data_IF_433075010709
#
_entry.id   IF_433075010709
#
_cell.length_a   1.000
_cell.length_b   1.000
_cell.length_c   1.000
_cell.angle_alpha   90.00
_cell.angle_beta   90.00
_cell.angle_gamma   90.00
#
_symmetry.space_group_name_H-M   'P 1'
#
loop_
_entity.id
_entity.type
_entity.pdbx_description
1 polymer ?
#
# COMPACT_ATOMS: atom_id res chain seq x y z
N UNK A 1 10.23 8.56 24.31
CA UNK A 1 8.72 8.24 23.57
C UNK A 1 9.52 7.69 22.07
N UNK A 2 8.38 6.84 21.75
CA UNK A 2 9.11 6.27 20.32
C UNK A 2 8.24 6.99 19.14
N UNK A 3 9.26 7.14 18.19
CA UNK A 3 8.56 8.31 17.13
C UNK A 3 7.61 7.68 16.00
N UNK A 4 8.23 6.15 15.46
CA UNK A 4 7.27 5.40 14.60
C UNK A 4 7.56 3.69 15.16
N UNK A 5 6.01 3.08 14.81
CA UNK A 5 6.11 1.66 15.06
C UNK A 5 6.49 1.40 13.52
N UNK A 6 7.45 0.71 13.25
CA UNK A 6 7.79 -0.12 12.37
C UNK A 6 7.08 -1.70 12.50
N UNK A 7 5.77 -1.91 11.63
CA UNK A 7 5.42 -3.72 11.70
C UNK A 7 5.87 -3.86 11.14
N UNK A 8 6.68 -5.48 10.95
CA UNK A 8 7.17 -6.07 9.91
C UNK A 8 6.26 -7.64 9.90
N UNK A 9 5.43 -7.66 8.88
CA UNK A 9 4.49 -9.05 8.48
C UNK A 9 6.08 -10.31 7.98
N UNK A 10 6.07 -11.09 8.97
CA UNK A 10 6.77 -12.09 8.72
C UNK A 10 5.57 -13.45 8.28
N UNK A 11 5.96 -14.17 7.52
CA UNK A 11 5.84 -15.34 7.00
C UNK A 11 6.69 -16.12 6.28
N UNK A 12 7.43 -17.28 7.04
CA UNK A 12 8.17 -18.40 6.71
C UNK A 12 8.98 -16.82 5.66
N UNK A 13 9.78 -16.27 6.23
CA UNK A 13 10.66 -14.88 6.04
C UNK A 13 12.55 -15.20 6.57
N UNK A 14 12.94 -16.22 7.09
CA UNK A 14 13.69 -16.74 7.64
C UNK A 14 15.27 -16.25 6.44
N UNK A 15 14.98 -16.04 5.38
CA UNK A 15 15.74 -15.66 4.13
C UNK A 15 16.49 -14.08 4.14
N UNK A 16 15.49 -13.64 4.55
CA UNK A 16 15.31 -12.18 4.02
C UNK A 16 14.84 -11.35 5.38
N UNK A 17 14.26 -11.57 5.87
CA UNK A 17 13.49 -10.57 7.30
C UNK A 17 14.70 -9.76 8.17
N UNK A 18 16.21 -10.48 8.41
CA UNK A 18 17.02 -9.80 8.82
C UNK A 18 17.38 -8.42 8.54
N UNK A 19 17.69 -8.44 6.53
CA UNK A 19 17.84 -7.26 6.25
C UNK A 19 16.84 -5.93 6.61
N UNK A 20 15.77 -6.59 6.36
CA UNK A 20 14.43 -5.26 6.84
C UNK A 20 14.49 -4.53 8.18
N UNK A 21 14.89 -5.35 9.33
CA UNK A 21 14.87 -5.02 10.65
C UNK A 21 16.56 -4.05 10.72
N UNK A 22 17.30 -4.78 10.20
CA UNK A 22 18.72 -4.03 10.19
C UNK A 22 18.99 -2.86 9.90
N UNK A 23 17.77 -2.34 8.83
CA UNK A 23 17.63 -1.23 8.08
C UNK A 23 17.01 -0.34 9.20
N UNK A 24 16.04 -0.47 9.83
CA UNK A 24 15.34 0.47 10.61
C UNK A 24 15.96 0.00 12.31
N UNK A 25 17.24 -0.55 12.24
CA UNK A 25 18.05 -0.36 13.82
C UNK A 25 18.93 0.83 14.12
N UNK A 26 19.34 1.71 12.77
CA UNK A 26 19.99 2.68 13.25
C UNK A 26 19.37 3.84 13.97
N UNK A 27 17.45 3.65 13.62
CA UNK A 27 17.03 5.09 14.65
C UNK A 27 16.51 4.64 15.85
N UNK A 28 18.12 3.36 16.66
CA UNK A 28 17.99 3.62 17.77
C UNK A 28 16.47 3.17 18.74
N UNK A 29 16.74 4.39 19.76
CA UNK A 29 15.28 3.94 20.87
C UNK A 29 13.95 5.00 20.53
N UNK A 30 14.28 5.94 19.12
CA UNK A 30 13.31 6.98 18.54
C UNK A 30 12.26 5.98 17.52
N UNK A 31 12.67 4.56 17.02
CA UNK A 31 12.19 3.69 16.58
C UNK A 31 11.47 2.14 17.38
N UNK A 32 10.44 1.35 17.35
CA UNK A 32 10.17 0.43 17.74
C UNK A 32 9.95 -0.45 16.55
N UNK A 33 10.21 -1.77 16.68
CA UNK A 33 10.19 -3.03 15.52
C UNK A 33 9.34 -4.13 16.14
N UNK A 34 8.08 -4.14 15.66
CA UNK A 34 6.98 -4.97 15.73
C UNK A 34 7.30 -6.06 14.59
N UNK A 35 8.17 -7.28 14.95
CA UNK A 35 7.97 -8.23 14.37
C UNK A 35 6.80 -9.38 14.17
N UNK A 36 5.76 -9.35 13.74
CA UNK A 36 4.65 -10.44 13.59
C UNK A 36 4.79 -11.48 13.01
N UNK A 37 5.43 -12.72 13.45
CA UNK A 37 5.45 -13.77 13.24
C UNK A 37 3.67 -14.62 12.59
N UNK A 38 3.25 -14.87 11.75
CA UNK A 38 2.14 -14.62 11.04
C UNK A 38 2.14 -16.29 10.83
N UNK A 39 2.37 -17.08 11.86
CA UNK A 39 2.42 -18.54 12.37
C UNK A 39 3.76 -19.34 10.99
N UNK A 40 4.89 -19.06 10.72
CA UNK A 40 5.98 -19.31 10.12
C UNK A 40 6.28 -20.24 10.55
N UNK A 41 6.71 -21.65 9.79
CA UNK A 41 7.05 -23.01 9.96
C UNK A 41 8.80 -23.24 9.88
N UNK A 42 9.81 -21.88 9.04
CA UNK A 42 10.98 -21.83 9.20
C UNK A 42 11.13 -21.53 10.38
N UNK A 43 12.74 -21.12 10.72
CA UNK A 43 13.39 -20.50 11.17
C UNK A 43 13.14 -18.86 11.39
N UNK A 44 12.06 -18.32 10.99
CA UNK A 44 11.66 -16.98 10.95
C UNK A 44 11.41 -16.72 12.27
N UNK A 45 10.48 -17.61 13.80
CA UNK A 45 10.41 -17.15 14.91
C UNK A 45 11.18 -17.08 15.87
N UNK A 46 12.64 -18.24 15.40
CA UNK A 46 13.80 -18.11 16.22
C UNK A 46 14.78 -16.97 15.90
N UNK A 47 14.65 -16.57 14.90
CA UNK A 47 15.69 -15.07 14.20
C UNK A 47 14.77 -14.06 14.56
N UNK A 48 13.34 -13.66 14.94
CA UNK A 48 12.98 -12.57 15.37
C UNK A 48 13.26 -12.67 16.68
N UNK A 49 13.05 -13.84 17.77
CA UNK A 49 13.51 -13.39 19.04
C UNK A 49 14.83 -13.15 19.41
N UNK A 50 16.11 -13.94 18.78
CA UNK A 50 17.22 -13.27 18.81
C UNK A 50 17.79 -11.80 18.65
N UNK A 51 16.65 -11.12 17.29
CA UNK A 51 16.75 -9.86 17.52
C UNK A 51 16.13 -9.16 18.73
N UNK A 52 15.30 -9.42 19.41
CA UNK A 52 14.37 -9.05 20.43
C UNK A 52 15.61 -9.10 21.89
N UNK A 53 15.64 -10.50 21.73
CA UNK A 53 16.91 -10.44 22.81
C UNK A 53 18.04 -9.57 23.32
N UNK A 54 18.34 -9.18 21.61
CA UNK A 54 19.89 -8.00 21.23
C UNK A 54 19.36 -7.14 21.56
N UNK A 55 17.98 -6.39 21.37
CA UNK A 55 17.88 -5.30 21.31
C UNK A 55 16.13 -5.13 21.63
N UNK A 56 16.26 -5.45 23.07
CA UNK A 56 14.97 -5.10 24.15
C UNK A 56 14.18 -4.09 24.15
N UNK A 57 14.64 -2.80 23.77
CA UNK A 57 14.27 -1.58 23.79
C UNK A 57 13.56 -1.42 22.41
N UNK A 58 13.97 -1.93 21.31
CA UNK A 58 13.78 -1.54 20.13
C UNK A 58 12.64 -2.96 19.53
N UNK A 59 13.11 -3.84 19.35
CA UNK A 59 12.54 -4.87 19.25
C UNK A 59 11.29 -5.38 19.88
N UNK A 60 10.07 -5.48 19.48
CA UNK A 60 9.01 -6.38 20.16
C UNK A 60 8.80 -7.74 19.02
N UNK A 61 8.57 -9.13 19.42
CA UNK A 61 7.81 -9.95 18.90
C UNK A 61 6.80 -10.43 18.90
N UNK A 62 5.76 -10.83 17.98
CA UNK A 62 3.92 -11.30 18.22
C UNK A 62 3.91 -12.45 17.16
N UNK A 63 4.19 -13.89 18.07
CA UNK A 63 3.65 -14.75 17.49
C UNK A 63 2.50 -15.09 17.26
N UNK A 64 1.71 -15.07 16.21
CA UNK A 64 0.67 -15.79 16.21
C UNK A 64 0.04 -16.79 15.34
N UNK A 65 -1.18 -17.39 15.00
CA UNK A 65 -1.70 -18.74 13.99
C UNK A 65 -1.79 -17.66 13.12
N UNK A 66 -1.64 -18.08 11.98
CA UNK A 66 -1.71 -17.88 11.02
C UNK A 66 -2.61 -16.83 10.51
N UNK A 67 -2.57 -15.83 9.66
CA UNK A 67 -4.51 -14.71 9.37
C UNK A 67 -3.74 -14.24 8.04
N UNK A 68 -2.32 -14.14 6.98
CA UNK A 68 -2.27 -13.58 6.16
C UNK A 68 -1.89 -12.34 6.73
N UNK A 69 -0.58 -11.35 5.94
CA UNK A 69 -0.13 -10.17 5.72
C UNK A 69 -1.57 -9.33 6.46
N UNK A 70 -2.79 -9.24 6.26
CA UNK A 70 -3.44 -8.30 6.63
C UNK A 70 -3.55 -8.21 8.05
N UNK A 71 -3.86 -9.63 8.42
CA UNK A 71 -3.92 -9.79 10.28
C UNK A 71 -2.76 -9.30 10.79
N UNK A 72 -1.41 -9.63 10.10
CA UNK A 72 -0.11 -9.31 10.66
C UNK A 72 0.10 -7.66 10.94
N UNK A 73 -0.21 -7.24 9.94
CA UNK A 73 -0.38 -5.97 9.91
C UNK A 73 -1.16 -5.22 10.98
N UNK A 74 -2.92 -5.77 11.17
CA UNK A 74 -3.12 -5.43 12.45
C UNK A 74 -3.19 -5.86 13.62
N UNK A 75 -1.99 -6.84 13.80
CA UNK A 75 -1.96 -7.33 14.89
C UNK A 75 -0.28 -6.10 15.25
N UNK A 76 0.48 -5.88 14.39
CA UNK A 76 1.66 -4.89 14.60
C UNK A 76 0.65 -3.39 15.27
N UNK A 77 -0.45 -3.20 14.32
CA UNK A 77 -1.16 -1.75 14.62
C UNK A 77 -1.52 -2.01 16.14
N UNK A 78 -2.00 -2.74 16.52
CA UNK A 78 -2.45 -3.36 18.02
C UNK A 78 -1.64 -3.11 18.99
N UNK A 79 -0.09 -3.56 18.45
CA UNK A 79 0.88 -3.46 19.81
C UNK A 79 1.69 -2.43 19.52
N UNK A 80 1.55 -1.52 18.09
CA UNK A 80 2.43 -0.05 18.28
C UNK A 80 1.79 0.78 19.56
N UNK A 81 3.35 1.45 19.50
CA UNK A 81 3.49 2.43 21.05
C UNK A 81 3.65 3.65 20.27
N UNK A 82 4.92 3.93 19.14
CA UNK A 82 5.13 4.73 18.48
C UNK A 82 3.83 6.17 18.37
N UNK A 83 4.12 7.56 17.71
CA UNK A 83 3.60 7.90 17.93
C UNK A 83 2.97 8.08 16.20
N UNK A 84 3.66 7.09 15.27
CA UNK A 84 3.29 7.09 13.82
C UNK A 84 3.48 5.66 13.78
N UNK A 85 2.98 5.27 12.88
CA UNK A 85 2.85 3.78 12.51
C UNK A 85 3.37 3.72 10.73
N UNK A 86 4.23 2.28 10.70
CA UNK A 86 4.95 1.92 9.26
C UNK A 86 4.95 0.83 8.92
N UNK A 87 4.33 0.20 8.00
CA UNK A 87 4.57 -0.91 7.49
C UNK A 87 5.54 -1.30 6.67
N UNK A 88 6.57 -2.37 6.94
CA UNK A 88 7.70 -2.94 6.05
C UNK A 88 7.39 -4.53 5.83
N UNK A 89 6.97 -4.60 4.59
CA UNK A 89 7.22 -6.28 4.40
C UNK A 89 8.70 -6.36 4.49
N UNK A 90 8.42 -8.25 4.91
CA UNK A 90 9.61 -9.06 5.30
C UNK A 90 10.81 -9.26 4.47
N UNK A 91 10.40 -9.13 3.06
CA UNK A 91 11.62 -9.14 2.25
C UNK A 91 11.88 -7.42 1.60
N UNK A 92 11.58 -6.40 2.08
CA UNK A 92 11.67 -4.84 1.64
C UNK A 92 12.48 -4.37 2.95
N UNK A 93 13.23 -3.38 2.97
CA UNK A 93 14.17 -2.31 3.65
C UNK A 93 13.94 -1.01 3.81
N UNK A 94 14.38 -0.30 4.35
CA UNK A 94 14.34 1.28 4.62
C UNK A 94 15.70 1.70 4.18
N UNK A 95 16.18 3.18 3.78
CA UNK A 95 17.09 3.82 3.54
C UNK A 95 17.73 4.05 5.08
N UNK A 96 18.74 4.52 5.19
CA UNK A 96 19.40 4.96 6.59
C UNK A 96 19.04 6.45 7.00
N UNK A 97 19.76 6.67 5.86
CA UNK A 97 19.95 8.56 5.82
C UNK A 97 18.18 9.34 5.66
N UNK A 98 17.42 8.70 4.47
CA UNK A 98 16.13 8.67 4.72
C UNK A 98 15.12 8.90 5.83
N UNK A 99 15.75 7.31 6.48
CA UNK A 99 15.39 7.38 8.22
C UNK A 99 15.50 8.86 8.92
N UNK A 100 16.83 8.53 9.48
CA UNK A 100 17.21 9.40 9.95
C UNK A 100 16.89 10.75 10.10
N UNK A 101 16.58 11.30 8.31
CA UNK A 101 15.98 12.82 8.28
C UNK A 101 14.61 12.71 8.44
N UNK A 102 13.94 11.89 8.50
CA UNK A 102 12.17 11.87 8.56
C UNK A 102 12.18 12.03 10.22
N UNK A 103 12.87 10.89 11.36
CA UNK A 103 12.81 10.87 12.33
C UNK A 103 13.08 12.85 13.02
N UNK A 104 14.17 13.38 12.70
CA UNK A 104 14.59 14.68 12.73
C UNK A 104 13.32 15.56 12.45
N UNK A 105 12.42 15.44 11.18
CA UNK A 105 11.75 16.03 11.28
C UNK A 105 10.53 16.12 12.21
N UNK A 106 10.23 15.07 12.77
CA UNK A 106 8.86 14.31 13.77
C UNK A 106 9.72 15.19 14.74
N UNK A 107 11.36 14.51 15.19
CA UNK A 107 11.38 15.30 16.24
C UNK A 107 10.99 16.89 16.87
N UNK A 108 11.41 17.97 15.52
CA UNK A 108 11.16 18.88 15.46
C UNK A 108 9.50 19.17 15.26
N UNK A 109 8.79 18.47 14.88
CA UNK A 109 7.58 18.63 14.85
C UNK A 109 6.90 18.47 16.05
N UNK A 110 8.04 17.92 17.36
CA UNK A 110 6.71 17.13 18.22
C UNK A 110 7.18 18.31 19.54
N UNK A 111 8.49 19.05 19.36
CA UNK A 111 9.24 20.35 19.68
C UNK A 111 7.95 21.32 19.32
N UNK A 112 7.83 21.83 18.27
CA UNK A 112 6.93 22.95 18.15
C UNK A 112 5.10 22.01 18.26
N UNK A 113 5.02 20.86 18.92
CA UNK A 113 3.90 20.84 19.16
C UNK A 113 3.03 20.65 17.99
N UNK A 114 3.66 20.19 16.89
CA UNK A 114 2.93 19.99 15.97
C UNK A 114 2.20 18.44 15.61
N UNK A 115 1.27 17.97 15.23
CA UNK A 115 0.91 16.74 15.22
C UNK A 115 0.59 16.30 13.29
N UNK A 116 1.08 15.44 12.36
CA UNK A 116 0.21 15.35 11.29
C UNK A 116 0.02 14.06 11.40
N UNK A 117 -0.94 13.96 10.64
CA UNK A 117 -1.71 12.64 10.46
C UNK A 117 -1.65 11.40 9.34
N UNK A 118 -0.52 12.34 8.41
CA UNK A 118 0.26 11.28 7.44
C UNK A 118 1.12 12.05 6.92
N UNK A 119 2.50 11.24 7.14
CA UNK A 119 4.09 11.76 6.65
C UNK A 119 3.78 10.67 4.98
N UNK A 120 4.48 11.51 3.94
CA UNK A 120 4.74 10.37 2.85
C UNK A 120 5.99 11.18 2.14
N UNK A 121 6.83 9.63 1.74
CA UNK A 121 8.26 9.39 1.29
C UNK A 121 7.96 9.09 -0.17
N UNK A 122 9.26 9.08 -0.49
CA UNK A 122 9.49 8.19 -1.84
C UNK A 122 9.57 6.88 -1.52
N UNK A 123 9.10 5.96 -2.80
CA UNK A 123 10.12 4.73 -2.87
C UNK A 123 10.52 4.01 -4.16
N UNK A 124 11.14 3.76 -4.03
CA UNK A 124 12.32 2.69 -5.17
C UNK A 124 12.39 1.14 -5.41
N UNK A 125 12.06 1.13 -6.49
CA UNK A 125 12.10 -0.36 -7.27
C UNK A 125 13.37 -0.71 -7.13
N UNK A 126 13.91 -1.86 -6.22
CA UNK A 126 15.29 -2.34 -6.35
C UNK A 126 14.60 -3.85 -7.05
N UNK A 127 15.58 -3.63 -8.43
CA UNK A 127 15.20 -5.13 -9.10
C UNK A 127 16.67 -5.37 -9.21
N UNK A 128 16.43 -6.68 -9.23
CA UNK A 128 17.82 -7.64 -9.25
C UNK A 128 18.47 -7.42 -10.91
N UNK A 129 19.51 -6.91 -10.90
CA UNK A 129 20.13 -6.72 -12.32
C UNK A 129 19.99 -5.85 -13.09
N UNK A 130 19.01 -4.87 -12.61
CA UNK A 130 18.58 -3.31 -13.23
C UNK A 130 19.78 -2.29 -13.36
N UNK A 131 20.24 -1.82 -14.18
CA UNK A 131 21.32 -1.08 -14.37
C UNK A 131 20.70 0.25 -13.99
N UNK A 132 19.47 0.71 -13.52
CA UNK A 132 18.65 2.05 -13.30
C UNK A 132 17.70 1.57 -11.97
N UNK A 133 17.56 2.32 -11.06
CA UNK A 133 16.50 2.06 -10.16
C UNK A 133 15.50 3.27 -10.36
N UNK A 134 14.38 2.72 -10.39
CA UNK A 134 13.38 3.49 -11.19
C UNK A 134 13.09 4.19 -9.10
N UNK A 135 12.65 5.14 -9.28
CA UNK A 135 12.27 6.11 -7.84
C UNK A 135 10.83 6.63 -8.33
N UNK A 136 9.54 6.40 -7.52
CA UNK A 136 8.31 6.86 -7.23
C UNK A 136 8.44 8.33 -6.59
N UNK A 137 8.15 8.95 -6.54
CA UNK A 137 8.40 10.48 -5.74
C UNK A 137 6.72 11.00 -6.41
N UNK A 138 6.73 12.58 -5.68
CA UNK A 138 5.49 13.01 -5.86
C UNK A 138 5.29 14.62 -5.68
N UNK A 139 6.71 15.23 -5.93
CA UNK A 139 7.32 16.38 -5.88
C UNK A 139 6.82 17.14 -6.74
N UNK A 140 6.13 16.50 -8.10
CA UNK A 140 4.71 17.24 -9.10
C UNK A 140 3.96 17.37 -8.33
N UNK A 141 3.28 16.49 -7.60
CA UNK A 141 1.53 17.06 -6.87
C UNK A 141 1.94 17.15 -5.93
N UNK A 142 2.51 17.23 -4.85
CA UNK A 142 2.32 17.48 -3.35
C UNK A 142 3.24 18.41 -2.88
N UNK A 143 3.07 19.56 -2.31
CA UNK A 143 4.23 20.51 -1.50
C UNK A 143 4.92 19.96 -0.80
N UNK A 144 6.30 20.34 -0.72
CA UNK A 144 7.15 19.62 -0.28
C UNK A 144 7.59 20.51 1.00
N UNK A 145 8.47 19.85 2.24
CA UNK A 145 8.93 20.17 3.37
C UNK A 145 7.99 21.21 4.26
N UNK A 146 6.31 20.70 4.01
CA UNK A 146 5.69 21.62 4.66
C UNK A 146 4.12 20.97 5.13
N UNK A 147 3.56 21.60 5.98
CA UNK A 147 1.99 20.96 6.11
C UNK A 147 0.55 21.22 5.44
N UNK A 148 0.24 20.41 4.67
CA UNK A 148 -0.50 20.97 3.56
C UNK A 148 -1.79 19.89 3.75
N UNK A 149 -2.93 20.24 3.30
CA UNK A 149 -4.29 19.48 2.87
C UNK A 149 -4.59 18.87 1.80
N UNK A 150 -5.55 18.13 1.80
CA UNK A 150 -5.61 17.25 0.17
C UNK A 150 -5.90 18.49 -0.77
N UNK A 151 -6.75 19.72 -0.51
CA UNK A 151 -7.03 20.84 -0.87
C UNK A 151 -5.80 21.65 -1.33
N UNK A 152 -4.68 21.60 -1.00
CA UNK A 152 -3.32 22.45 -1.26
C UNK A 152 -2.99 21.36 -2.40
N UNK A 153 -2.65 20.37 -2.49
CA UNK A 153 -2.39 19.07 -3.44
C UNK A 153 -2.91 19.40 -4.90
N UNK A 154 -1.77 19.28 -6.07
CA UNK A 154 -1.88 18.86 -7.37
C UNK A 154 -2.66 18.03 -8.20
N UNK A 155 -2.66 18.01 -9.11
CA UNK A 155 -3.61 16.68 -10.06
C UNK A 155 -2.59 15.53 -10.43
N UNK A 156 -3.20 14.30 -9.34
CA UNK A 156 -2.65 12.85 -9.53
C UNK A 156 -2.74 12.35 -11.37
N UNK A 157 -1.76 12.07 -12.08
CA UNK A 157 -1.91 11.39 -13.63
C UNK A 157 -2.62 10.01 -13.08
N UNK A 158 -3.42 9.20 -14.07
CA UNK A 158 -4.02 8.20 -13.85
C UNK A 158 -2.79 6.89 -13.50
N UNK A 159 -1.35 7.12 -13.62
CA UNK A 159 -0.59 5.80 -13.45
C UNK A 159 0.55 6.16 -12.10
N UNK A 160 0.14 7.68 -11.57
CA UNK A 160 0.42 7.94 -10.05
C UNK A 160 -0.67 7.86 -8.79
N UNK A 161 -0.43 6.89 -7.77
CA UNK A 161 -0.85 7.15 -6.69
C UNK A 161 -0.33 6.02 -5.57
N UNK A 162 -0.41 6.95 -4.40
CA UNK A 162 -0.01 6.49 -3.40
C UNK A 162 -0.08 5.31 -2.75
N UNK A 163 0.85 4.64 -2.37
CA UNK A 163 1.14 3.24 -2.24
C UNK A 163 1.67 2.68 -0.99
N UNK A 164 1.24 1.76 0.20
CA UNK A 164 1.83 1.56 1.45
C UNK A 164 2.83 1.58 1.67
N UNK A 165 3.81 1.31 0.29
CA UNK A 165 5.60 2.01 1.02
C UNK A 165 5.51 3.43 1.22
N UNK A 166 4.71 4.38 0.48
CA UNK A 166 5.41 5.36 1.00
C UNK A 166 4.36 6.10 2.07
N UNK A 167 3.68 5.62 2.88
CA UNK A 167 2.77 5.96 4.02
C UNK A 167 3.19 5.90 5.31
N UNK A 168 3.61 6.93 6.27
CA UNK A 168 3.42 6.44 7.53
C UNK A 168 2.46 7.31 8.15
N UNK A 169 1.38 6.53 8.77
CA UNK A 169 0.10 7.30 9.50
C UNK A 169 0.40 7.60 11.24
N UNK A 170 -0.27 8.45 11.36
CA UNK A 170 -0.51 8.68 12.77
C UNK A 170 -0.94 7.37 13.45
N UNK A 171 -0.75 7.22 14.33
CA UNK A 171 -0.91 5.68 15.10
C UNK A 171 -2.40 5.63 15.60
N UNK A 172 -2.48 6.97 16.67
CA UNK A 172 -3.82 7.02 16.96
C UNK A 172 -4.92 7.11 15.96
N UNK A 173 -4.82 8.01 15.15
CA UNK A 173 -5.82 7.91 14.09
C UNK A 173 -6.18 6.58 13.72
N UNK A 174 -5.62 6.19 13.07
CA UNK A 174 -5.29 4.08 12.53
C UNK A 174 -6.41 3.75 13.47
N UNK A 175 -5.79 3.98 14.73
CA UNK A 175 -6.86 2.99 16.08
C UNK A 175 -8.21 3.82 16.41
N UNK A 176 -8.53 4.95 15.90
CA UNK A 176 -9.67 5.58 16.02
C UNK A 176 -10.55 5.28 15.13
N UNK A 177 -10.37 5.10 14.11
CA UNK A 177 -11.16 4.52 12.92
C UNK A 177 -11.28 3.68 12.98
N UNK A 178 -10.91 2.73 13.45
CA UNK A 178 -10.71 1.18 13.53
C UNK A 178 -10.42 0.66 12.49
N UNK A 179 -8.82 0.80 11.88
CA UNK A 179 -8.51 0.25 10.58
C UNK A 179 -8.45 -1.45 10.86
N UNK A 180 -8.89 -2.32 9.86
CA UNK A 180 -8.46 -3.32 9.88
C UNK A 180 -9.02 -3.94 8.66
N UNK A 181 -7.83 -4.66 8.32
CA UNK A 181 -7.41 -5.25 7.38
C UNK A 181 -8.14 -7.04 6.94
N UNK A 182 -8.93 -7.47 6.41
CA UNK A 182 -9.47 -9.06 6.14
C UNK A 182 -8.15 -9.29 6.21
N UNK A 183 -8.64 -11.20 6.74
CA UNK A 183 -7.71 -12.56 7.19
C UNK A 183 -7.40 -12.87 5.49
N UNK A 184 -6.71 -13.50 5.37
CA UNK A 184 -6.13 -14.32 4.71
C UNK A 184 -6.53 -13.76 2.98
N UNK A 185 -6.41 -12.88 2.31
CA UNK A 185 -6.79 -11.69 1.38
C UNK A 185 -5.04 -10.64 1.09
N UNK A 186 -4.77 -11.26 -0.12
CA UNK A 186 -4.14 -10.44 -0.66
C UNK A 186 -4.38 -9.01 -1.04
N UNK A 187 -3.13 -7.94 -1.23
CA UNK A 187 -3.58 -6.59 -2.04
C UNK A 187 -4.64 -5.91 -0.87
N UNK A 188 -4.43 -6.26 0.09
CA UNK A 188 -5.44 -5.28 1.86
C UNK A 188 -4.54 -3.97 1.86
N UNK A 189 -3.25 -4.03 0.87
CA UNK A 189 -2.23 -2.77 0.99
C UNK A 189 -2.92 -1.65 0.81
N UNK A 190 -3.65 -1.95 -0.54
CA UNK A 190 -4.67 -1.05 -1.06
C UNK A 190 -5.90 -0.64 -0.13
N UNK A 191 -6.43 -1.21 0.56
CA UNK A 191 -7.31 -1.02 2.00
C UNK A 191 -6.37 0.11 2.96
N UNK A 192 -5.34 -0.56 3.16
CA UNK A 192 -4.55 -0.33 4.29
C UNK A 192 -4.30 1.48 3.93
N UNK A 193 -4.06 2.15 2.15
CA UNK A 193 -3.89 3.36 2.48
C UNK A 193 -5.64 4.10 1.82
N UNK A 194 -6.13 3.28 1.02
CA UNK A 194 -7.29 4.16 0.98
C UNK A 194 -8.43 4.47 1.90
N UNK A 195 -8.49 3.76 3.03
CA UNK A 195 -9.84 3.69 4.43
C UNK A 195 -8.88 5.02 4.87
N UNK A 196 -7.87 5.20 5.81
CA UNK A 196 -7.41 6.55 6.00
C UNK A 196 -7.43 7.82 5.29
N UNK A 197 -8.01 7.65 4.27
CA UNK A 197 -7.59 9.16 3.19
C UNK A 197 -8.59 9.97 3.41
N UNK A 198 -10.01 9.92 3.92
CA UNK A 198 -11.15 10.80 4.56
C UNK A 198 -10.58 11.34 5.85
N UNK A 199 -10.01 11.16 6.60
CA UNK A 199 -9.53 11.03 7.87
C UNK A 199 -8.58 11.72 8.34
N UNK A 200 -7.47 11.87 7.51
CA UNK A 200 -6.33 12.40 7.11
C UNK A 200 -6.53 14.44 6.74
N UNK A 201 -6.04 15.08 7.51
CA UNK A 201 -6.25 16.39 8.05
C UNK A 201 -5.05 17.46 7.16
N UNK A 202 -4.15 16.90 7.96
CA UNK A 202 -2.60 17.66 8.00
C UNK A 202 -1.28 16.33 7.71
N UNK A 203 -0.66 16.40 6.24
CA UNK A 203 -0.28 15.95 5.51
C UNK A 203 1.03 16.69 5.35
N UNK A 204 2.27 15.65 5.55
CA UNK A 204 3.76 16.41 5.29
C UNK A 204 4.73 15.30 4.10
N UNK A 205 5.23 16.13 2.97
CA UNK A 205 5.97 15.17 1.83
C UNK A 205 7.34 15.54 2.07
N UNK A 206 8.06 14.13 2.38
CA UNK A 206 9.75 15.18 1.94
C UNK A 206 10.03 13.91 0.81
N UNK A 207 10.63 14.93 -0.22
CA UNK A 207 10.81 14.31 -1.27
C UNK A 207 12.56 13.29 -1.02
N UNK A 208 12.38 12.06 -0.15
CA UNK A 208 13.34 11.39 0.40
C UNK A 208 13.21 10.09 -0.09
N UNK A 209 14.08 9.17 -0.23
CA UNK A 209 13.96 7.65 -1.32
C UNK A 209 13.97 6.96 0.50
N UNK A 210 13.11 6.65 0.72
CA UNK A 210 13.19 6.38 1.77
C UNK A 210 12.98 4.70 2.05
N UNK A 211 11.73 4.43 1.12
CA UNK A 211 11.16 2.66 1.30
C UNK A 211 11.71 2.22 -0.20
N UNK A 212 12.86 0.47 -0.07
CA UNK A 212 13.47 -0.01 -0.72
C UNK A 212 12.25 -1.06 -1.40
N UNK A 213 11.59 -1.10 -2.42
CA UNK A 213 10.56 -2.20 -2.16
C UNK A 213 11.69 -3.36 -3.38
N UNK A 214 11.96 -4.43 -2.85
CA UNK A 214 12.63 -5.56 -4.14
C UNK A 214 11.61 -6.34 -4.49
N UNK A 215 12.01 -6.37 -5.73
CA UNK A 215 11.02 -6.80 -6.58
C UNK A 215 11.86 -7.89 -7.85
N UNK A 216 11.08 -8.74 -8.55
CA UNK A 216 11.61 -9.88 -9.37
C UNK A 216 11.64 -11.18 -9.33
N UNK A 217 11.39 -11.91 -7.95
CA UNK A 217 11.43 -12.79 -7.77
C UNK A 217 10.14 -13.40 -8.28
N UNK A 218 9.84 -14.51 -8.76
CA UNK A 218 8.92 -15.29 -9.78
C UNK A 218 7.62 -15.53 -8.63
N UNK A 219 7.81 -15.68 -7.28
CA UNK A 219 6.42 -16.04 -6.30
C UNK A 219 5.82 -14.84 -5.46
N UNK A 220 6.75 -13.76 -6.27
CA UNK A 220 6.07 -12.25 -5.77
C UNK A 220 4.12 -12.19 -6.10
N UNK A 221 3.76 -11.73 -4.69
CA UNK A 221 2.15 -11.65 -5.15
C UNK A 221 1.79 -10.55 -6.41
N UNK A 222 2.57 -9.42 -6.67
CA UNK A 222 2.61 -8.80 -8.12
C UNK A 222 2.77 -9.15 -9.44
N UNK A 223 3.23 -10.68 -9.23
CA UNK A 223 3.41 -11.63 -10.68
C UNK A 223 1.78 -11.89 -11.02
N UNK A 224 1.88 -11.75 -12.25
CA UNK A 224 0.72 -11.70 -13.54
C UNK A 224 0.08 -12.89 -13.40
N UNK A 225 0.84 -14.10 -13.30
CA UNK A 225 -0.20 -15.30 -12.91
C UNK A 225 -0.72 -16.00 -11.73
N UNK A 226 0.21 -15.11 -10.88
CA UNK A 226 -0.03 -15.34 -9.38
C UNK A 226 -1.40 -14.49 -9.27
N UNK A 227 -1.34 -13.15 -9.59
CA UNK A 227 -2.77 -12.42 -9.86
C UNK A 227 -3.85 -13.07 -10.02
N UNK A 228 -3.87 -13.58 -11.24
CA UNK A 228 -5.16 -14.39 -11.89
C UNK A 228 -4.99 -15.58 -10.91
N UNK A 229 -4.57 -16.26 -10.21
CA UNK A 229 -5.30 -17.37 -9.39
C UNK A 229 -5.68 -16.44 -8.25
N UNK A 230 -5.47 -15.81 -7.92
CA UNK A 230 -5.82 -14.93 -6.59
C UNK A 230 -7.16 -13.69 -7.01
N UNK A 231 -7.49 -14.13 -8.32
CA UNK A 231 -8.42 -12.74 -8.52
C UNK A 231 -9.92 -12.41 -8.08
N UNK A 232 -10.49 -13.98 -7.25
CA UNK A 232 -11.61 -13.47 -6.45
C UNK A 232 -11.12 -12.32 -4.97
N UNK A 233 -9.52 -12.47 -4.83
CA UNK A 233 -9.15 -11.49 -3.60
C UNK A 233 -8.97 -10.05 -4.20
N UNK A 234 -8.24 -10.44 -5.55
CA UNK A 234 -8.76 -9.04 -5.76
C UNK A 234 -10.13 -8.37 -6.04
N UNK A 235 -11.15 -9.02 -6.56
CA UNK A 235 -12.11 -8.71 -7.11
C UNK A 235 -13.15 -8.41 -5.55
N UNK A 236 -12.78 -9.24 -4.50
CA UNK A 236 -13.14 -9.02 -2.74
C UNK A 236 -12.25 -7.73 -2.29
N UNK A 237 -11.03 -7.47 -2.41
CA UNK A 237 -10.73 -6.03 -2.06
C UNK A 237 -11.03 -4.93 -2.67
N UNK A 238 -11.68 -4.83 -4.06
CA UNK A 238 -12.29 -3.75 -5.18
C UNK A 238 -13.83 -3.62 -4.35
N UNK A 239 -14.40 -4.87 -4.19
CA UNK A 239 -15.43 -4.61 -3.83
C UNK A 239 -15.64 -3.93 -2.19
N UNK A 240 -14.99 -4.20 -1.37
CA UNK A 240 -14.38 -3.44 0.29
C UNK A 240 -14.60 -1.92 0.32
N UNK A 241 -13.19 -1.59 -1.29
CA UNK A 241 -12.85 -0.40 -1.36
C UNK A 241 -14.44 0.65 -2.04
N UNK A 242 -14.80 0.28 -2.86
CA UNK A 242 -16.45 0.13 -3.34
C UNK A 242 -17.52 0.72 -2.32
N UNK A 243 -17.65 0.21 -1.15
CA UNK A 243 -18.16 -0.01 0.27
C UNK A 243 -17.87 0.89 1.02
N UNK A 244 -16.53 0.96 1.30
CA UNK A 244 -16.30 2.07 2.35
C UNK A 244 -16.74 3.46 2.14
N UNK A 245 -16.85 4.00 1.03
CA UNK A 245 -17.29 5.19 0.65
C UNK A 245 -18.60 5.78 -0.45
N UNK A 246 -19.45 6.54 0.17
CA UNK A 246 -19.89 6.96 -0.75
C UNK A 246 -18.91 8.91 -1.10
N UNK A 247 -18.65 7.99 -2.73
CA UNK A 247 -17.36 9.61 -2.59
C UNK A 247 -18.50 11.18 -2.49
N UNK A 248 -19.38 10.74 -3.06
CA UNK A 248 -19.95 12.48 -3.12
C UNK A 248 -19.79 12.93 -2.25
N UNK A 249 -19.68 12.08 -0.56
CA UNK A 249 -19.76 13.13 0.56
C UNK A 249 -18.43 12.97 0.96
N UNK A 250 -17.71 12.98 0.28
CA UNK A 250 -15.94 13.05 0.50
C UNK A 250 -15.83 15.12 0.37
N UNK A 251 -15.53 15.97 1.50
CA UNK A 251 -15.67 17.16 1.12
C UNK A 251 -14.80 18.12 0.39
N UNK A 252 -13.29 17.74 0.75
CA UNK A 252 -12.33 17.71 -0.33
C UNK A 252 -12.76 17.43 -2.04
N UNK A 253 -12.93 18.23 -2.93
CA UNK A 253 -12.77 17.90 -4.43
C UNK A 253 -11.71 17.06 -4.81
N UNK A 254 -10.74 17.62 -4.60
CA UNK A 254 -9.27 17.00 -5.13
C UNK A 254 -9.03 15.46 -4.05
N UNK A 255 -8.96 15.04 -3.23
CA UNK A 255 -9.36 13.90 -2.59
C UNK A 255 -10.19 13.22 -3.14
N UNK A 256 -11.73 13.63 -3.16
CA UNK A 256 -12.67 12.49 -3.61
C UNK A 256 -12.18 12.98 -5.64
N UNK A 257 -11.64 13.34 -6.26
CA UNK A 257 -10.76 13.14 -7.52
C UNK A 257 -9.86 12.20 -7.41
N UNK A 258 -9.09 12.32 -6.77
CA UNK A 258 -7.52 11.14 -6.53
C UNK A 258 -8.33 9.87 -5.82
N UNK A 259 -9.33 9.90 -4.94
CA UNK A 259 -10.06 8.27 -4.71
C UNK A 259 -10.84 7.75 -5.51
N UNK A 260 -11.55 8.47 -6.42
CA UNK A 260 -12.26 8.11 -7.62
C UNK A 260 -11.07 7.24 -9.30
N UNK A 261 -9.83 8.41 -9.09
CA UNK A 261 -8.78 7.62 -9.83
C UNK A 261 -8.39 6.16 -9.16
N UNK A 262 -8.49 6.32 -8.12
CA UNK A 262 -7.67 5.08 -7.06
C UNK A 262 -8.98 3.84 -7.59
N UNK A 263 -9.82 4.05 -7.20
CA UNK A 263 -11.32 3.56 -7.83
C UNK A 263 -11.15 3.00 -9.31
N UNK A 264 -11.17 3.29 -10.04
CA UNK A 264 -11.05 3.33 -11.15
C UNK A 264 -9.55 2.46 -11.34
N UNK A 265 -8.68 2.43 -11.13
CA UNK A 265 -7.03 1.92 -11.09
C UNK A 265 -7.84 0.70 -10.59
N UNK A 266 -8.31 0.32 -9.62
CA UNK A 266 -8.83 -1.22 -8.97
C UNK A 266 -9.26 -1.77 -9.36
N UNK A 267 -10.86 -1.24 -10.28
CA UNK A 267 -11.59 -1.50 -11.19
C UNK A 267 -10.79 -1.91 -12.87
N UNK A 268 -9.57 -1.17 -13.38
CA UNK A 268 -8.97 -1.57 -14.46
C UNK A 268 -8.40 -2.79 -14.18
N UNK A 269 -7.66 -3.03 -12.85
CA UNK A 269 -6.89 -4.20 -12.63
C UNK A 269 -7.67 -5.22 -12.51
N UNK A 270 -8.51 -5.54 -11.66
CA UNK A 270 -9.75 -6.63 -12.00
C UNK A 270 -9.89 -6.86 -12.57
N UNK A 271 -10.55 -5.99 -14.06
CA UNK A 271 -10.76 -6.36 -15.48
C UNK A 271 -10.09 -6.78 -15.88
N UNK A 272 -8.72 -6.46 -16.10
CA UNK A 272 -7.77 -7.15 -17.06
C UNK A 272 -7.39 -8.49 -16.77
N UNK A 273 -7.67 -8.67 -15.36
CA UNK A 273 -7.07 -9.72 -14.59
C UNK A 273 -8.20 -10.95 -15.32
N UNK A 274 -9.29 -10.50 -15.19
CA UNK A 274 -10.23 -11.12 -16.11
C UNK A 274 -10.14 -11.42 -17.14
N UNK A 275 -9.68 -10.76 -18.12
CA UNK A 275 -9.61 -10.63 -19.68
C UNK A 275 -8.77 -12.09 -19.73
N UNK A 276 -7.37 -11.35 -19.36
CA UNK A 276 -6.38 -12.22 -19.71
C UNK A 276 -6.36 -13.89 -18.78
N UNK A 277 -7.16 -14.09 -17.74
CA UNK A 277 -7.50 -15.23 -17.49
C UNK A 277 -8.08 -16.28 -18.69
N UNK A 278 -8.48 -15.53 -19.64
CA UNK A 278 -9.62 -16.66 -20.78
C UNK A 278 -10.42 -17.57 -20.27
N UNK A 279 -10.61 -17.11 -18.88
CA UNK A 279 -11.87 -18.29 -18.69
C UNK A 279 -13.37 -17.41 -18.71
N UNK A 280 -14.10 -18.18 -19.03
CA UNK A 280 -15.52 -17.22 -19.42
C UNK A 280 -16.20 -16.98 -17.72
N UNK A 281 -15.88 -17.91 -17.31
CA UNK A 281 -16.58 -17.61 -15.91
C UNK A 281 -16.36 -16.35 -15.06
N UNK A 282 -14.81 -16.00 -14.82
CA UNK A 282 -13.90 -14.53 -14.84
C UNK A 282 -14.23 -13.33 -15.70
N UNK A 283 -14.72 -13.36 -16.77
CA UNK A 283 -15.29 -12.74 -17.89
C UNK A 283 -16.81 -12.46 -16.87
N UNK A 284 -17.86 -12.80 -16.28
CA UNK A 284 -18.71 -13.08 -15.66
C UNK A 284 -19.03 -12.13 -14.56
N UNK A 285 -17.69 -12.67 -13.44
CA UNK A 285 -17.25 -11.78 -12.73
C UNK A 285 -16.80 -10.78 -12.59
N UNK A 286 -16.35 -10.34 -13.90
CA UNK A 286 -15.63 -8.93 -14.30
C UNK A 286 -17.51 -8.14 -14.58
N UNK A 287 -18.10 -8.61 -15.17
CA UNK A 287 -19.48 -7.77 -15.34
C UNK A 287 -20.26 -7.85 -14.03
N UNK A 288 -20.54 -8.42 -13.31
CA UNK A 288 -20.94 -8.50 -11.51
C UNK A 288 -19.89 -7.30 -11.16
N UNK A 289 -19.09 -7.74 -11.22
CA UNK A 289 -18.18 -6.30 -10.12
C UNK A 289 -18.89 -4.64 -10.95
N UNK A 290 -18.56 -4.63 -12.16
CA UNK A 290 -18.99 -3.84 -12.78
C UNK A 290 -20.52 -2.91 -12.52
N UNK A 291 -21.41 -4.07 -12.21
CA UNK A 291 -23.03 -4.48 -11.83
C UNK A 291 -23.12 -3.63 -10.19
N UNK A 292 -22.15 -4.52 -9.79
CA UNK A 292 -21.81 -3.81 -8.48
C UNK A 292 -21.65 -2.55 -8.31
N UNK A 293 -20.67 -2.47 -8.67
CA UNK A 293 -20.24 -0.41 -8.52
C UNK A 293 -21.44 0.21 -8.96
N UNK A 294 -21.81 -0.23 -10.16
CA UNK A 294 -22.90 0.53 -10.48
C UNK A 294 -24.51 0.25 -9.65
N UNK A 295 -24.46 -0.28 -9.05
CA UNK A 295 -25.75 -0.37 -7.96
C UNK A 295 -25.57 0.50 -6.35
N UNK A 296 -24.32 0.35 -6.10
CA UNK A 296 -23.55 1.14 -5.13
C UNK A 296 -23.22 2.50 -5.00
N UNK A 297 -22.59 2.90 -6.16
CA UNK A 297 -22.26 4.50 -6.45
C UNK A 297 -22.81 4.66 -8.11
N UNK A 298 -23.62 4.99 -8.72
CA UNK A 298 -23.96 4.92 -9.84
C UNK A 298 -23.02 6.19 -10.22
N UNK A 299 -22.92 7.33 -9.51
CA UNK A 299 -21.93 8.76 -9.71
C UNK A 299 -20.61 8.43 -10.02
N UNK A 300 -19.99 7.50 -9.38
CA UNK A 300 -18.60 6.92 -9.55
C UNK A 300 -18.72 5.88 -10.68
N UNK A 301 -19.46 5.16 -10.97
CA UNK A 301 -19.58 4.16 -11.63
C UNK A 301 -19.76 4.88 -13.41
N UNK A 302 -20.38 6.14 -13.81
CA UNK A 302 -20.51 6.79 -14.94
C UNK A 302 -19.64 7.55 -15.26
N UNK A 303 -18.51 8.06 -14.46
CA UNK A 303 -17.28 8.71 -14.01
C UNK A 303 -15.91 7.58 -14.81
N UNK A 304 -16.08 6.23 -13.71
CA UNK A 304 -15.21 5.40 -14.34
C UNK A 304 -15.29 4.65 -15.07
N UNK A 305 -16.81 4.26 -15.40
CA UNK A 305 -16.90 3.97 -16.42
C UNK A 305 -16.81 4.54 -18.15
N UNK A 306 -16.89 5.54 -18.38
CA UNK A 306 -16.85 6.58 -19.58
C UNK A 306 -15.72 7.42 -19.48
N UNK A 307 -14.78 7.08 -18.16
CA UNK A 307 -13.39 7.73 -18.03
C UNK A 307 -12.35 6.32 -19.80
N UNK A 308 -11.39 7.19 -19.84
CA UNK A 308 -10.24 6.40 -20.51
C UNK A 308 -10.16 4.78 -20.23
N UNK A 309 -9.45 4.91 -18.79
CA UNK A 309 -9.68 3.22 -18.20
C UNK A 309 -11.00 2.06 -18.40
N UNK A 310 -11.72 2.70 -18.30
CA UNK A 310 -13.23 2.36 -17.88
C UNK A 310 -13.49 1.81 -19.43
N UNK A 311 -13.21 2.73 -20.63
CA UNK A 311 -13.89 2.36 -22.13
C UNK A 311 -13.04 0.91 -22.29
N UNK A 312 -11.70 1.45 -22.00
CA UNK A 312 -10.59 0.27 -22.51
C UNK A 312 -10.90 -1.12 -22.17
N UNK A 313 -11.53 -1.33 -20.78
CA UNK A 313 -11.52 -2.42 -20.10
C UNK A 313 -13.06 -2.84 -20.75
N UNK A 314 -13.96 -2.05 -21.63
CA UNK A 314 -15.48 -2.83 -21.40
C UNK A 314 -15.73 -2.70 -23.04
N UNK A 315 -14.49 -2.52 -23.93
CA UNK A 315 -15.06 -2.88 -25.45
C UNK A 315 -15.17 -4.47 -25.72
N UNK A 316 -16.69 -4.19 -26.42
CA UNK A 316 -16.97 -4.96 -26.63
C UNK A 316 -16.46 -6.61 -27.53
N UNK A 317 -16.58 -7.67 -27.72
CA UNK A 317 -16.33 -8.54 -28.01
C UNK A 317 -15.33 -9.40 -27.84
N UNK A 318 -15.24 -10.27 -28.77
CA UNK A 318 -13.50 -10.76 -28.60
C UNK A 318 -12.21 -10.16 -29.30
N UNK A 319 -12.38 -9.20 -29.81
CA UNK A 319 -11.53 -8.10 -30.58
C UNK A 319 -11.68 -6.88 -29.57
N UNK A 320 -12.40 -6.07 -28.89
CA UNK A 320 -12.36 -5.48 -27.79
C UNK A 320 -11.18 -6.31 -26.69
N UNK A 321 -12.05 -7.26 -26.07
CA UNK A 321 -10.59 -7.61 -24.67
C UNK A 321 -9.18 -8.09 -25.80
N UNK A 322 -9.04 -8.46 -26.90
CA UNK A 322 -7.55 -8.68 -27.79
C UNK A 322 -7.08 -7.00 -27.84
N UNK A 323 -7.69 -5.72 -27.92
CA UNK A 323 -7.09 -4.49 -27.70
C UNK A 323 -6.84 -4.20 -25.91
N UNK A 324 -7.86 -4.79 -25.02
CA UNK A 324 -7.49 -3.89 -23.67
C UNK A 324 -6.14 -4.68 -23.26
N UNK A 325 -6.34 -6.29 -23.92
CA UNK A 325 -4.91 -6.86 -23.47
C UNK A 325 -3.69 -6.66 -24.07
N UNK A 326 -3.62 -5.68 -25.38
CA UNK A 326 -2.31 -4.99 -26.12
C UNK A 326 -2.66 -3.82 -24.99
N UNK A 327 -3.39 -3.41 -24.94
CA UNK A 327 -3.39 -1.85 -24.19
C UNK A 327 -2.15 -1.50 -22.96
N UNK A 328 -2.68 -3.19 -22.07
CA UNK A 328 -2.22 -3.40 -20.62
C UNK A 328 -0.94 -3.74 -20.93
N UNK A 329 -0.55 -4.61 -21.83
CA UNK A 329 0.86 -5.24 -22.32
C UNK A 329 1.43 -3.49 -22.49
N UNK A 330 1.56 -2.88 -23.17
CA UNK A 330 1.87 -1.53 -23.96
C UNK A 330 2.08 -0.53 -22.74
N UNK A 331 1.06 -0.82 -21.68
CA UNK A 331 1.30 0.28 -20.36
C UNK A 331 2.00 -0.18 -19.59
N UNK A 332 2.12 -1.79 -19.52
CA UNK A 332 2.87 -2.46 -18.20
C UNK A 332 4.66 -2.24 -18.75
N UNK A 333 5.16 -1.98 -19.89
CA UNK A 333 6.52 -2.28 -20.54
C UNK A 333 6.65 -0.49 -20.06
N UNK A 334 5.85 0.68 -20.60
CA UNK A 334 5.99 1.57 -20.71
C UNK A 334 5.96 2.17 -18.86
N UNK A 335 4.80 1.84 -17.78
CA UNK A 335 5.37 1.99 -16.68
C UNK A 335 6.47 1.50 -15.63
N UNK A 336 6.84 0.12 -16.52
CA UNK A 336 7.97 -0.63 -15.61
C UNK A 336 7.28 -1.33 -14.49
N UNK A 337 6.07 -2.00 -14.68
CA UNK A 337 5.47 -3.02 -13.83
C UNK A 337 6.16 -4.36 -14.31
N UNK A 338 7.05 -5.12 -13.41
CA UNK A 338 7.84 -6.49 -13.93
C UNK A 338 8.08 -6.34 -15.21
#
# INVERSE_FOLDING_TARGET
MKYISFAIPCYNSQDYMAHAIESILPGGEDVEIIIVNDGSKDRTSEIAHDYMEKYPKIVKVVDKENGGHGDAVNSGLTHATGKYFKVVDSDDWVDEDALHKILEVLRHMEEDAMELDMLIANYVYEKVGAAHKKVIHYRNVLPQDEIFRWDDMGHFHLDQYILMHSVIYRTDMLKLIQLHLPKHTFYVDNIYVYYPLPHVRKIYYMDVDFYRYFIGREDQSVNEKVMIKRLDQQIFVTKTMIDMYQLKNIGSKKLRQYMLNYLAIMMTVSSILCIRSKNKENLEKKKELWQYLKKKDLRSFIKIRYGILGQTMNIPGKSGRKISSLAYTVARRLIGFN
#
